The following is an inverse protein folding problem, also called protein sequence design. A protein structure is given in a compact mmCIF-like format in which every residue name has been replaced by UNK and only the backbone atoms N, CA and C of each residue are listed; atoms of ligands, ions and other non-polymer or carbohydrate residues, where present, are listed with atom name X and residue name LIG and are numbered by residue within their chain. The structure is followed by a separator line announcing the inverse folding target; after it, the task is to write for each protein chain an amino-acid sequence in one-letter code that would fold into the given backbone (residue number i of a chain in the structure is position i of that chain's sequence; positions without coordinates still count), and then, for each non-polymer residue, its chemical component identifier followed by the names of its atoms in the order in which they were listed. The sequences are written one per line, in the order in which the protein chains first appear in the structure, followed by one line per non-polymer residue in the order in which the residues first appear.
data_IF_672454919804
#
_entry.id   IF_672454919804
#
_cell.length_a   1.000
_cell.length_b   1.000
_cell.length_c   1.000
_cell.angle_alpha   90.00
_cell.angle_beta   90.00
_cell.angle_gamma   90.00
#
_symmetry.space_group_name_H-M   'P 1'
#
loop_
_entity.id
_entity.type
_entity.pdbx_description
1 polymer ?
#
# COMPACT_ATOMS: atom_id res chain seq x y z
N UNK A 1 -36.37 49.20 -64.00
CA UNK A 1 -36.40 48.58 -65.48
C UNK A 1 -35.46 47.46 -65.66
N UNK A 2 -36.00 46.23 -65.61
CA UNK A 2 -35.53 45.59 -66.38
C UNK A 2 -33.61 45.30 -65.78
N UNK A 3 -32.95 43.80 -65.50
CA UNK A 3 -33.48 42.27 -65.41
C UNK A 3 -32.67 41.38 -65.70
N UNK A 4 -32.45 39.88 -64.86
CA UNK A 4 -31.72 38.70 -65.08
C UNK A 4 -30.37 39.10 -64.27
N UNK A 5 -30.15 38.03 -63.41
CA UNK A 5 -30.11 36.49 -63.20
C UNK A 5 -29.07 36.00 -63.77
N UNK A 6 -28.67 35.35 -62.63
CA UNK A 6 -27.49 33.73 -62.76
C UNK A 6 -25.71 34.11 -63.05
N UNK A 7 -25.55 33.41 -61.85
CA UNK A 7 -24.73 32.11 -61.71
C UNK A 7 -24.13 31.39 -62.81
N UNK A 8 -22.74 31.12 -62.62
CA UNK A 8 -21.86 29.69 -62.77
C UNK A 8 -20.67 29.65 -63.38
N UNK A 9 -20.04 29.13 -62.20
CA UNK A 9 -19.14 27.78 -62.61
C UNK A 9 -17.39 28.53 -63.06
N UNK A 10 -16.83 27.40 -62.52
CA UNK A 10 -15.42 26.69 -62.71
C UNK A 10 -13.86 27.37 -62.09
N UNK A 11 -13.27 27.25 -61.27
CA UNK A 11 -12.56 25.77 -61.09
C UNK A 11 -11.61 25.39 -62.18
N UNK A 12 -10.51 25.99 -61.86
CA UNK A 12 -8.99 25.22 -62.77
C UNK A 12 -7.58 25.71 -61.69
N UNK A 13 -6.68 25.04 -61.50
CA UNK A 13 -5.77 24.78 -61.15
C UNK A 13 -4.69 25.55 -60.47
N UNK A 14 -4.24 24.81 -58.91
CA UNK A 14 -3.36 25.16 -58.37
C UNK A 14 -2.59 23.30 -58.36
N UNK A 15 -1.53 23.25 -59.11
CA UNK A 15 -0.79 21.83 -59.05
C UNK A 15 0.40 22.15 -59.45
N UNK A 16 1.26 22.04 -58.69
CA UNK A 16 2.83 22.77 -58.98
C UNK A 16 3.95 23.98 -58.03
N UNK A 17 3.74 23.23 -56.98
CA UNK A 17 5.42 24.49 -56.59
C UNK A 17 5.49 23.60 -55.00
N UNK A 18 5.75 22.15 -55.46
CA UNK A 18 6.94 20.64 -54.44
C UNK A 18 8.32 20.98 -54.91
N UNK A 19 8.73 21.08 -53.95
CA UNK A 19 10.50 21.18 -54.46
C UNK A 19 11.44 22.04 -54.21
N UNK A 20 11.62 22.25 -53.09
CA UNK A 20 13.12 22.49 -52.58
C UNK A 20 13.07 22.85 -51.05
N UNK A 21 13.26 21.44 -50.38
CA UNK A 21 13.70 20.78 -48.90
C UNK A 21 14.89 19.93 -49.01
N UNK A 22 16.09 20.25 -48.82
CA UNK A 22 17.03 19.62 -48.34
C UNK A 22 16.54 18.17 -47.73
N UNK A 23 17.52 17.04 -48.49
CA UNK A 23 17.22 15.82 -48.21
C UNK A 23 17.58 15.65 -46.43
N UNK A 24 16.70 15.86 -45.26
CA UNK A 24 17.36 15.98 -43.98
C UNK A 24 16.37 15.09 -43.76
N UNK A 25 16.75 13.65 -43.19
CA UNK A 25 15.96 12.60 -42.80
C UNK A 25 14.59 13.23 -41.91
N UNK A 26 13.36 12.64 -42.47
CA UNK A 26 12.20 12.22 -42.39
C UNK A 26 12.22 10.23 -41.63
N UNK A 27 12.84 11.13 -40.40
CA UNK A 27 12.47 10.37 -39.62
C UNK A 27 10.77 10.38 -39.43
N UNK A 28 10.30 9.11 -40.19
CA UNK A 28 8.54 8.84 -39.97
C UNK A 28 8.38 8.21 -38.80
N UNK A 29 8.28 8.63 -37.59
CA UNK A 29 7.43 8.42 -36.71
C UNK A 29 6.79 7.68 -37.19
N UNK A 30 6.80 6.01 -37.09
CA UNK A 30 5.56 5.15 -37.87
C UNK A 30 4.87 5.14 -35.78
N UNK A 31 3.66 6.13 -36.41
CA UNK A 31 2.38 5.89 -35.24
C UNK A 31 2.14 4.58 -35.10
N UNK A 32 2.71 3.89 -34.14
CA UNK A 32 2.43 2.28 -33.61
C UNK A 32 0.98 2.29 -33.66
N UNK A 33 0.29 1.30 -34.00
CA UNK A 33 -1.47 0.91 -33.83
C UNK A 33 -1.46 1.09 -32.76
N UNK A 34 -2.92 1.72 -32.46
CA UNK A 34 -3.46 1.81 -31.00
C UNK A 34 -3.71 0.27 -30.49
N UNK A 35 -2.92 -0.12 -29.27
CA UNK A 35 -3.68 -1.28 -29.07
C UNK A 35 -5.17 -1.66 -28.38
N UNK A 36 -5.38 -2.52 -29.14
CA UNK A 36 -6.95 -2.73 -28.59
C UNK A 36 -7.34 -3.44 -26.99
N UNK A 37 -7.97 -2.61 -26.51
CA UNK A 37 -8.59 -3.29 -25.11
C UNK A 37 -10.00 -3.81 -25.10
N UNK A 38 -10.35 -5.00 -24.20
CA UNK A 38 -11.18 -5.50 -24.29
C UNK A 38 -11.53 -5.85 -22.53
N UNK A 39 -12.80 -5.85 -21.89
CA UNK A 39 -12.83 -6.12 -20.86
C UNK A 39 -13.98 -6.69 -21.25
N UNK A 40 -14.01 -7.78 -20.25
CA UNK A 40 -15.03 -8.72 -20.11
C UNK A 40 -15.54 -8.58 -18.55
N UNK A 41 -16.35 -7.87 -18.01
CA UNK A 41 -17.03 -7.88 -16.84
C UNK A 41 -18.42 -8.46 -16.42
N UNK A 42 -18.69 -9.64 -16.78
CA UNK A 42 -20.32 -10.44 -17.13
C UNK A 42 -20.76 -10.38 -15.57
N UNK A 43 -20.05 -9.80 -14.20
CA UNK A 43 -20.85 -9.83 -13.08
C UNK A 43 -21.28 -8.44 -12.82
N UNK A 44 -20.65 -7.16 -13.78
CA UNK A 44 -20.56 -6.07 -12.94
C UNK A 44 -19.72 -5.62 -12.14
N UNK A 45 -18.63 -5.96 -11.99
CA UNK A 45 -17.77 -5.73 -10.85
C UNK A 45 -17.32 -4.28 -10.86
N UNK A 46 -16.63 -3.72 -11.91
CA UNK A 46 -16.47 -2.75 -12.42
C UNK A 46 -17.64 -1.64 -12.94
N UNK A 47 -18.01 -0.32 -12.50
CA UNK A 47 -18.84 0.32 -13.15
C UNK A 47 -18.62 1.07 -14.66
N UNK A 48 -19.25 1.06 -15.23
CA UNK A 48 -19.30 1.64 -16.78
C UNK A 48 -18.20 2.77 -17.05
N UNK A 49 -17.88 3.88 -15.97
CA UNK A 49 -17.13 4.80 -15.83
C UNK A 49 -15.59 4.20 -15.62
N UNK A 50 -15.22 3.43 -14.35
CA UNK A 50 -14.11 2.52 -14.61
C UNK A 50 -13.32 1.89 -15.41
N UNK A 51 -14.87 0.76 -16.73
CA UNK A 51 -14.46 0.42 -17.62
C UNK A 51 -13.88 1.53 -18.82
N UNK A 52 -14.51 2.32 -19.16
CA UNK A 52 -14.00 3.62 -20.40
C UNK A 52 -12.70 4.10 -19.23
N UNK A 53 -12.69 4.40 -18.47
CA UNK A 53 -11.42 4.76 -17.60
C UNK A 53 -9.87 4.10 -17.98
N UNK A 54 -10.06 2.44 -18.04
CA UNK A 54 -9.16 1.68 -17.87
C UNK A 54 -9.01 1.09 -19.34
N UNK A 55 -9.91 1.47 -20.29
CA UNK A 55 -9.32 1.28 -21.91
C UNK A 55 -8.86 2.51 -22.08
N UNK A 56 -9.28 3.87 -22.28
CA UNK A 56 -8.59 5.10 -22.09
C UNK A 56 -7.36 5.07 -21.62
N UNK A 57 -6.69 4.18 -20.71
CA UNK A 57 -5.74 4.71 -19.87
C UNK A 57 -4.67 3.50 -20.67
N UNK A 58 -5.06 2.47 -20.63
CA UNK A 58 -4.35 0.93 -21.37
C UNK A 58 -4.16 1.43 -22.80
N UNK A 59 -5.05 2.11 -23.59
CA UNK A 59 -4.57 2.56 -24.47
C UNK A 59 -3.61 4.00 -24.89
N UNK A 60 -3.48 4.68 -23.70
CA UNK A 60 -2.49 5.51 -23.75
C UNK A 60 -0.75 5.02 -23.32
N UNK A 61 -0.85 3.54 -22.65
CA UNK A 61 0.49 3.22 -22.43
C UNK A 61 0.99 2.86 -24.03
N UNK A 62 2.33 2.91 -23.78
CA UNK A 62 3.52 2.25 -25.05
C UNK A 62 3.29 0.73 -25.01
N UNK A 63 2.69 -0.13 -25.19
CA UNK A 63 2.98 -1.45 -25.52
C UNK A 63 4.24 -2.07 -26.51
N UNK A 64 4.83 -2.86 -26.39
CA UNK A 64 5.41 -3.02 -27.25
C UNK A 64 5.18 -3.55 -28.45
N UNK A 65 5.73 -3.72 -30.02
CA UNK A 65 4.84 -4.04 -31.05
C UNK A 65 4.01 -4.86 -31.21
N UNK A 66 5.07 -6.12 -30.59
CA UNK A 66 4.28 -7.49 -30.55
C UNK A 66 2.97 -7.88 -29.65
N UNK A 67 2.46 -6.37 -29.20
CA UNK A 67 1.19 -6.80 -27.98
C UNK A 67 0.20 -5.80 -28.26
N UNK A 68 -1.03 -6.31 -29.81
CA UNK A 68 -1.50 -5.81 -30.26
C UNK A 68 -3.10 -5.85 -29.03
N UNK A 69 -3.11 -6.80 -28.21
CA UNK A 69 -4.09 -6.89 -27.50
C UNK A 69 -3.99 -7.20 -25.93
N UNK A 70 -4.71 -6.38 -24.80
CA UNK A 70 -4.76 -6.37 -23.81
C UNK A 70 -6.41 -6.55 -23.52
N UNK A 71 -6.51 -7.62 -22.83
CA UNK A 71 -8.24 -8.59 -22.43
C UNK A 71 -7.67 -8.22 -21.02
N UNK A 72 -9.06 -7.68 -20.17
CA UNK A 72 -9.12 -7.75 -18.59
C UNK A 72 -10.10 -8.37 -18.85
N UNK A 73 -10.06 -9.68 -17.79
CA UNK A 73 -10.95 -10.26 -17.27
C UNK A 73 -11.86 -10.40 -15.91
N UNK A 74 -12.25 -9.45 -15.41
CA UNK A 74 -13.00 -9.52 -14.44
C UNK A 74 -14.49 -10.12 -13.68
N UNK A 75 -14.27 -10.91 -12.52
CA UNK A 75 -14.84 -11.78 -12.04
C UNK A 75 -15.09 -11.32 -10.47
N UNK A 76 -16.54 -12.23 -10.28
CA UNK A 76 -17.10 -12.40 -8.64
C UNK A 76 -17.54 -13.65 -8.87
N UNK A 77 -17.30 -14.65 -9.38
CA UNK A 77 -18.13 -15.68 -9.60
C UNK A 77 -16.90 -16.99 -10.29
N UNK A 78 -15.93 -16.69 -10.30
CA UNK A 78 -14.78 -17.69 -10.47
C UNK A 78 -14.54 -19.09 -9.58
N UNK A 79 -14.47 -20.15 -9.71
CA UNK A 79 -14.14 -21.52 -8.74
C UNK A 79 -12.79 -21.63 -9.29
N UNK A 80 -12.27 -22.75 -8.54
CA UNK A 80 -10.99 -23.38 -8.41
C UNK A 80 -10.90 -24.64 -8.79
N UNK A 81 -10.00 -25.33 -9.68
CA UNK A 81 -8.92 -24.43 -9.84
C UNK A 81 -9.37 -23.19 -10.74
N UNK A 82 -8.28 -22.17 -10.01
CA UNK A 82 -8.83 -20.56 -11.29
C UNK A 82 -8.17 -20.60 -12.29
N UNK A 83 -6.79 -21.10 -12.84
CA UNK A 83 -6.59 -21.41 -13.92
C UNK A 83 -7.29 -21.90 -14.63
N UNK A 84 -8.48 -23.25 -14.53
CA UNK A 84 -8.96 -23.91 -15.36
C UNK A 84 -10.27 -23.04 -15.68
N UNK A 85 -10.58 -22.25 -14.35
CA UNK A 85 -11.72 -21.60 -14.90
C UNK A 85 -11.30 -20.39 -15.66
N UNK A 86 -10.23 -20.17 -15.95
CA UNK A 86 -9.54 -18.84 -17.16
C UNK A 86 -9.45 -19.33 -18.07
N UNK A 87 -9.16 -20.80 -18.17
CA UNK A 87 -9.38 -21.38 -19.29
C UNK A 87 -10.26 -21.52 -19.99
N UNK A 88 -11.56 -22.20 -19.37
CA UNK A 88 -12.61 -22.54 -19.47
C UNK A 88 -13.59 -21.45 -20.15
N UNK A 89 -13.34 -19.88 -19.48
CA UNK A 89 -13.83 -18.75 -19.90
C UNK A 89 -13.49 -18.68 -21.56
N UNK A 90 -12.17 -18.70 -21.63
CA UNK A 90 -11.06 -18.47 -22.99
C UNK A 90 -11.99 -19.76 -23.79
N UNK A 91 -12.06 -21.24 -23.33
CA UNK A 91 -12.53 -22.11 -24.53
C UNK A 91 -14.00 -22.14 -24.83
N UNK A 92 -15.13 -21.39 -23.95
CA UNK A 92 -16.15 -22.19 -24.11
C UNK A 92 -17.07 -20.61 -24.29
N UNK A 93 -16.59 -19.14 -23.81
CA UNK A 93 -17.16 -18.03 -24.13
C UNK A 93 -16.37 -17.03 -24.47
N UNK A 94 -15.45 -17.13 -24.91
CA UNK A 94 -14.82 -16.11 -25.96
C UNK A 94 -13.34 -17.07 -26.49
N UNK A 95 -13.69 -17.59 -27.74
CA UNK A 95 -12.92 -18.48 -28.75
C UNK A 95 -11.67 -17.42 -28.91
N UNK A 96 -11.71 -16.27 -29.22
CA UNK A 96 -10.77 -15.37 -29.50
C UNK A 96 -9.83 -15.29 -29.15
N UNK A 97 -9.41 -15.41 -27.33
CA UNK A 97 -8.55 -15.42 -26.43
C UNK A 97 -7.65 -16.55 -26.69
N UNK A 98 -8.16 -17.86 -27.47
CA UNK A 98 -7.21 -19.03 -27.50
C UNK A 98 -7.07 -19.22 -28.87
N UNK A 99 -5.96 -20.06 -29.00
CA UNK A 99 -5.62 -20.60 -30.83
C UNK A 99 -6.46 -21.34 -31.07
N UNK A 100 -6.40 -21.62 -32.68
CA UNK A 100 -6.97 -22.35 -33.78
C UNK A 100 -7.39 -23.76 -32.84
N UNK A 101 -5.74 -24.08 -32.65
CA UNK A 101 -5.81 -25.34 -32.06
C UNK A 101 -6.32 -25.62 -30.44
N UNK A 102 -6.82 -24.98 -29.74
CA UNK A 102 -7.51 -24.98 -28.29
C UNK A 102 -6.79 -25.12 -27.04
N UNK A 103 -5.28 -25.48 -27.31
CA UNK A 103 -4.51 -25.79 -26.53
C UNK A 103 -3.52 -24.87 -26.00
N UNK A 104 -3.91 -23.63 -26.39
CA UNK A 104 -2.48 -21.86 -26.34
C UNK A 104 -3.40 -20.47 -26.20
N UNK A 105 -3.03 -20.12 -25.31
CA UNK A 105 -3.63 -18.38 -25.50
C UNK A 105 -3.06 -18.13 -26.73
N UNK A 106 -4.13 -17.13 -27.41
CA UNK A 106 -4.06 -16.53 -28.78
C UNK A 106 -2.87 -15.49 -28.79
N UNK A 107 -2.34 -15.65 -29.75
CA UNK A 107 -0.87 -15.17 -30.10
C UNK A 107 -1.21 -14.03 -30.61
N UNK A 108 -0.10 -12.73 -29.98
CA UNK A 108 -0.52 -10.54 -29.24
C UNK A 108 -1.81 -10.59 -28.57
N UNK A 109 -2.35 -11.41 -27.39
CA UNK A 109 -2.85 -11.30 -26.46
C UNK A 109 -2.17 -11.12 -25.01
N UNK A 110 -2.25 -10.52 -24.43
CA UNK A 110 -1.96 -10.00 -22.61
C UNK A 110 -3.66 -9.75 -21.99
N UNK A 111 -3.57 -11.18 -21.34
CA UNK A 111 -4.43 -11.19 -20.34
C UNK A 111 -4.32 -10.73 -18.88
N UNK A 112 -5.12 -9.99 -18.38
CA UNK A 112 -5.20 -9.83 -16.68
C UNK A 112 -6.49 -10.03 -16.31
N UNK A 113 -6.64 -10.98 -15.09
CA UNK A 113 -7.83 -11.49 -14.42
C UNK A 113 -7.86 -11.30 -12.99
N UNK A 114 -8.52 -11.09 -12.62
CA UNK A 114 -8.91 -10.80 -11.30
C UNK A 114 -10.63 -11.68 -10.61
N UNK A 115 -10.47 -12.10 -9.84
CA UNK A 115 -11.70 -12.66 -8.96
C UNK A 115 -12.05 -12.00 -7.72
N UNK A 116 -13.00 -11.13 -7.69
CA UNK A 116 -12.53 -9.97 -6.08
C UNK A 116 -13.28 -11.07 -5.10
N UNK A 117 -13.99 -12.33 -5.28
CA UNK A 117 -14.90 -13.09 -4.00
C UNK A 117 -13.86 -14.04 -3.74
N UNK A 118 -13.00 -14.69 -4.47
CA UNK A 118 -12.13 -16.08 -4.36
C UNK A 118 -10.74 -14.95 -4.11
N UNK A 119 -11.16 -13.97 -4.46
CA UNK A 119 -9.19 -13.36 -4.21
C UNK A 119 -8.34 -13.87 -5.22
N UNK A 120 -8.19 -14.23 -6.00
CA UNK A 120 -7.25 -14.78 -7.05
C UNK A 120 -7.29 -13.93 -8.23
N UNK A 121 -6.31 -14.09 -8.64
CA UNK A 121 -5.83 -12.90 -9.79
C UNK A 121 -4.85 -13.55 -10.73
N UNK A 122 -4.54 -13.23 -12.32
CA UNK A 122 -3.51 -13.56 -12.70
C UNK A 122 -2.97 -12.91 -13.99
N UNK A 123 -1.86 -13.66 -14.88
CA UNK A 123 -1.32 -12.58 -15.91
C UNK A 123 -1.39 -13.96 -17.04
N UNK A 124 -1.92 -13.88 -18.34
CA UNK A 124 -1.62 -15.01 -19.47
C UNK A 124 -1.61 -14.10 -20.59
N UNK A 125 -0.55 -15.11 -21.54
CA UNK A 125 0.31 -14.44 -22.56
C UNK A 125 0.34 -15.51 -23.59
N UNK A 126 0.06 -14.88 -24.77
CA UNK A 126 0.20 -15.60 -26.29
C UNK A 126 1.47 -16.03 -26.29
N UNK A 127 1.68 -17.18 -27.36
CA UNK A 127 2.67 -18.37 -27.10
C UNK A 127 3.90 -17.47 -27.78
N UNK A 128 3.73 -16.26 -28.83
CA UNK A 128 4.66 -15.58 -29.49
C UNK A 128 5.41 -14.40 -28.18
N UNK A 129 4.49 -14.14 -27.62
CA UNK A 129 5.29 -12.74 -26.46
C UNK A 129 5.89 -13.42 -25.07
N UNK A 130 5.83 -15.08 -24.98
CA UNK A 130 6.57 -15.38 -23.99
C UNK A 130 7.96 -15.33 -23.84
N UNK A 131 8.99 -15.10 -25.24
CA UNK A 131 10.07 -14.54 -24.90
C UNK A 131 10.44 -13.31 -25.28
N UNK A 132 9.65 -12.51 -25.91
CA UNK A 132 9.70 -10.84 -26.02
C UNK A 132 9.14 -10.64 -24.65
N UNK A 133 8.27 -10.96 -23.82
CA UNK A 133 7.94 -10.51 -22.41
C UNK A 133 8.67 -10.99 -21.38
N UNK A 134 9.95 -12.04 -21.24
CA UNK A 134 10.76 -12.71 -20.77
C UNK A 134 10.33 -13.47 -20.14
N UNK A 135 8.63 -13.55 -20.15
CA UNK A 135 7.89 -14.99 -19.44
C UNK A 135 8.52 -15.90 -18.62
N UNK A 136 9.34 -16.79 -19.68
CA UNK A 136 10.17 -17.91 -19.33
C UNK A 136 11.34 -17.76 -18.41
N UNK A 137 11.52 -16.39 -18.21
CA UNK A 137 12.65 -16.45 -16.84
C UNK A 137 11.84 -15.54 -15.22
N UNK A 138 10.74 -14.71 -16.00
CA UNK A 138 10.06 -14.19 -14.96
C UNK A 138 8.53 -14.49 -14.93
N UNK A 139 8.05 -15.10 -14.87
CA UNK A 139 6.33 -15.58 -15.21
C UNK A 139 5.41 -15.14 -14.36
N UNK A 140 6.07 -14.62 -13.24
CA UNK A 140 5.32 -13.97 -12.01
C UNK A 140 5.33 -12.96 -12.13
N UNK A 141 5.97 -12.21 -12.65
CA UNK A 141 6.54 -10.64 -12.31
C UNK A 141 5.63 -9.38 -12.67
N UNK A 142 4.43 -9.74 -13.72
CA UNK A 142 3.24 -9.24 -14.07
C UNK A 142 2.04 -9.28 -13.10
N UNK A 143 1.60 -10.79 -12.68
CA UNK A 143 0.33 -10.90 -12.03
C UNK A 143 1.24 -10.28 -10.40
N UNK A 144 2.58 -10.57 -9.81
CA UNK A 144 2.83 -10.11 -8.83
C UNK A 144 2.90 -8.35 -8.37
N UNK A 145 3.20 -7.18 -9.59
CA UNK A 145 2.89 -5.69 -10.00
C UNK A 145 1.33 -6.01 -9.37
N UNK A 146 0.48 -6.44 -9.56
CA UNK A 146 -1.06 -6.33 -9.03
C UNK A 146 -1.78 -6.14 -7.61
N UNK A 147 -0.54 -7.26 -7.61
CA UNK A 147 -0.48 -7.97 -5.91
C UNK A 147 -1.38 -6.67 -4.81
N UNK A 148 -0.63 -5.71 -4.82
CA UNK A 148 -0.54 -4.52 -3.54
C UNK A 148 -2.31 -3.97 -3.63
N UNK A 149 -2.57 -3.54 -5.13
CA UNK A 149 -3.56 -2.78 -5.73
C UNK A 149 -5.09 -3.72 -5.25
N UNK A 150 -4.85 -5.24 -5.68
CA UNK A 150 -6.14 -5.68 -5.38
C UNK A 150 -5.92 -6.54 -3.92
N UNK A 151 -4.78 -5.86 -3.27
CA UNK A 151 -5.08 -6.11 -1.69
C UNK A 151 -5.85 -5.37 -0.60
N UNK A 152 -5.73 -3.99 -1.61
CA UNK A 152 -6.44 -2.24 -0.90
C UNK A 152 -8.02 -2.33 -1.68
N UNK A 153 -8.04 -3.46 -2.61
CA UNK A 153 -9.64 -3.13 -3.67
C UNK A 153 -9.31 -2.42 -4.11
N UNK A 154 -8.21 -1.90 -4.88
CA UNK A 154 -7.97 -1.02 -5.96
C UNK A 154 -7.78 -2.15 -6.86
N UNK A 155 -9.30 -2.40 -7.79
CA UNK A 155 -9.19 -3.16 -9.18
C UNK A 155 -8.73 -2.99 -10.59
N UNK A 156 -9.45 -1.34 -10.70
CA UNK A 156 -8.68 -0.87 -11.65
C UNK A 156 -7.13 -0.40 -11.69
N UNK A 157 -6.74 -0.15 -10.58
CA UNK A 157 -5.51 0.08 -10.42
C UNK A 157 -4.36 -1.06 -10.61
N UNK A 158 -4.64 -2.11 -9.66
CA UNK A 158 -4.33 -3.41 -10.21
C UNK A 158 -4.05 -3.62 -11.65
N UNK A 159 -5.46 -3.82 -12.21
CA UNK A 159 -5.05 -4.11 -13.32
C UNK A 159 -4.53 -3.32 -14.69
N UNK A 160 -4.56 -1.81 -14.31
CA UNK A 160 -3.52 -1.01 -14.84
C UNK A 160 -2.15 -1.05 -14.48
N UNK A 161 -1.72 -1.47 -13.54
CA UNK A 161 -0.48 -1.83 -12.95
C UNK A 161 0.04 -3.32 -13.81
N UNK A 162 -0.77 -4.03 -13.77
CA UNK A 162 -0.55 -5.45 -14.90
C UNK A 162 0.42 -5.13 -16.02
N UNK A 163 -0.81 -3.92 -16.66
CA UNK A 163 -0.66 -3.23 -18.28
C UNK A 163 0.22 -2.30 -18.44
N UNK A 164 0.39 -1.69 -17.19
CA UNK A 164 1.82 -0.86 -17.35
C UNK A 164 2.74 -1.57 -17.29
N UNK A 165 3.38 -2.80 -15.99
CA UNK A 165 4.40 -3.30 -16.41
C UNK A 165 4.68 -4.13 -17.64
N UNK A 166 4.15 -4.48 -18.44
CA UNK A 166 3.99 -4.69 -19.67
C UNK A 166 4.69 -4.10 -21.20
N UNK A 167 3.98 -2.87 -20.71
CA UNK A 167 4.69 -1.57 -21.46
C UNK A 167 5.53 -1.05 -21.32
N UNK A 168 5.73 -0.62 -20.07
CA UNK A 168 7.44 -0.90 -19.77
C UNK A 168 8.73 -1.65 -19.36
N UNK A 169 8.19 -3.12 -20.21
CA UNK A 169 9.20 -4.19 -20.42
C UNK A 169 10.26 -3.97 -21.29
N UNK A 170 11.42 -4.10 -20.63
CA UNK A 170 13.11 -3.77 -21.27
C UNK A 170 13.63 -4.86 -21.00
N UNK A 171 14.03 -5.90 -22.48
CA UNK A 171 14.51 -7.49 -22.48
C UNK A 171 15.72 -6.62 -21.86
N UNK A 172 16.55 -5.72 -21.89
CA UNK A 172 17.86 -5.30 -21.41
C UNK A 172 18.43 -4.97 -20.32
N UNK A 173 17.38 -4.67 -19.61
CA UNK A 173 17.44 -4.17 -17.76
C UNK A 173 18.34 -5.00 -17.18
N UNK A 174 19.31 -5.16 -16.66
CA UNK A 174 20.26 -5.55 -15.83
C UNK A 174 19.24 -5.91 -14.22
N UNK A 175 19.16 -7.11 -13.83
CA UNK A 175 18.05 -7.69 -13.15
C UNK A 175 18.86 -7.29 -11.66
N UNK A 176 18.77 -6.21 -11.17
CA UNK A 176 18.96 -5.87 -9.81
C UNK A 176 17.67 -6.61 -9.08
N UNK A 177 17.97 -7.36 -8.25
CA UNK A 177 16.86 -8.14 -7.34
C UNK A 177 16.11 -7.17 -6.60
N UNK A 178 16.03 -5.63 -6.44
CA UNK A 178 15.22 -5.23 -5.46
C UNK A 178 13.70 -4.57 -5.87
N UNK A 179 13.42 -5.15 -7.19
CA UNK A 179 11.85 -4.81 -7.92
C UNK A 179 10.81 -5.44 -6.75
N UNK A 180 11.05 -6.21 -6.31
CA UNK A 180 9.79 -6.77 -5.12
C UNK A 180 10.10 -5.83 -3.43
N UNK A 181 9.56 -4.63 -4.38
CA UNK A 181 9.04 -3.47 -2.88
C UNK A 181 10.09 -2.37 -3.06
N UNK A 182 9.69 -1.81 -3.78
CA UNK A 182 9.76 0.05 -4.06
C UNK A 182 10.71 0.48 -4.80
N UNK A 183 10.39 1.27 -6.03
CA UNK A 183 11.05 1.72 -6.91
C UNK A 183 11.26 1.41 -8.49
N UNK A 184 10.29 1.62 -9.41
CA UNK A 184 10.51 1.36 -10.56
C UNK A 184 10.72 2.97 -10.88
N UNK A 185 11.75 3.33 -11.78
CA UNK A 185 12.53 4.21 -12.48
C UNK A 185 13.06 4.02 -13.58
N UNK A 186 13.20 3.54 -14.76
CA UNK A 186 14.05 3.37 -15.91
C UNK A 186 13.23 2.84 -16.90
N UNK A 187 12.79 3.16 -17.65
CA UNK A 187 12.89 4.77 -18.83
C UNK A 187 11.57 5.04 -19.60
N UNK A 188 10.93 6.20 -19.60
CA UNK A 188 9.73 7.06 -20.30
C UNK A 188 8.88 7.81 -19.45
N UNK A 189 9.61 9.05 -19.56
CA UNK A 189 9.19 10.08 -19.60
C UNK A 189 7.81 10.56 -20.67
N UNK A 190 7.03 10.67 -20.67
CA UNK A 190 5.32 11.38 -20.60
C UNK A 190 4.48 10.62 -20.56
N UNK A 191 4.24 9.40 -20.41
CA UNK A 191 2.97 8.83 -19.92
C UNK A 191 2.30 8.75 -18.57
N UNK A 192 2.81 8.77 -17.60
CA UNK A 192 2.95 8.38 -16.06
C UNK A 192 2.47 9.77 -15.58
N UNK A 193 2.66 11.38 -16.68
CA UNK A 193 1.86 12.21 -15.90
C UNK A 193 0.41 12.48 -15.89
N UNK A 194 0.19 11.37 -17.60
CA UNK A 194 -1.56 11.01 -17.40
C UNK A 194 -2.07 10.32 -16.24
N UNK A 195 -1.31 9.22 -16.35
CA UNK A 195 -1.28 8.02 -15.19
C UNK A 195 -1.82 8.51 -13.61
N UNK A 196 -1.40 9.29 -13.47
CA UNK A 196 -0.92 10.42 -11.78
C UNK A 196 -2.51 11.11 -11.57
N UNK A 197 -2.51 11.81 -12.58
CA UNK A 197 -4.38 12.56 -12.67
C UNK A 197 -5.28 11.23 -12.12
N UNK A 198 -5.63 10.59 -12.57
CA UNK A 198 -6.89 9.62 -12.85
C UNK A 198 -6.74 8.32 -11.64
N UNK A 199 -5.93 8.35 -10.20
CA UNK A 199 -6.26 7.85 -9.05
C UNK A 199 -7.19 8.11 -8.37
N UNK A 200 -7.90 8.74 -9.05
CA UNK A 200 -8.65 10.10 -8.43
C UNK A 200 -10.71 9.70 -8.91
N UNK A 201 -10.82 8.90 -9.24
CA UNK A 201 -12.61 9.04 -9.57
C UNK A 201 -13.47 7.10 -8.62
N UNK A 202 -12.78 6.35 -8.40
CA UNK A 202 -13.28 5.73 -7.43
C UNK A 202 -12.76 5.87 -5.97
N UNK A 203 -11.47 6.09 -5.89
CA UNK A 203 -10.89 7.07 -4.98
C UNK A 203 -11.70 8.23 -4.43
N UNK A 204 -12.23 8.78 -5.21
CA UNK A 204 -13.19 9.77 -4.97
C UNK A 204 -14.07 9.32 -3.68
N UNK A 205 -15.04 8.71 -3.77
CA UNK A 205 -15.77 8.18 -2.81
C UNK A 205 -14.80 8.01 -1.53
N UNK A 206 -13.98 6.93 -1.31
CA UNK A 206 -13.00 6.51 -0.40
C UNK A 206 -12.57 8.43 0.70
N UNK A 207 -11.74 8.62 -0.64
CA UNK A 207 -10.95 9.85 0.11
C UNK A 207 -12.30 11.05 -0.10
N UNK A 208 -13.17 10.91 -0.19
CA UNK A 208 -14.30 12.02 0.26
C UNK A 208 -14.83 11.65 1.34
N UNK A 209 -14.88 10.16 1.75
CA UNK A 209 -15.41 9.96 3.10
C UNK A 209 -14.17 9.82 3.66
N UNK A 210 -13.13 9.83 3.44
CA UNK A 210 -11.87 10.48 4.20
C UNK A 210 -11.38 11.41 4.54
N UNK A 211 -11.68 12.42 4.00
CA UNK A 211 -11.52 13.97 4.08
C UNK A 211 -12.63 14.31 4.94
N UNK A 212 -13.51 13.53 4.80
CA UNK A 212 -14.57 14.13 5.74
C UNK A 212 -14.76 13.20 7.03
N UNK A 213 -14.47 12.53 7.27
CA UNK A 213 -13.32 12.17 8.72
C UNK A 213 -12.38 12.40 9.07
N UNK A 214 -11.52 12.74 8.12
CA UNK A 214 -10.54 13.86 8.64
C UNK A 214 -11.04 15.68 9.35
N UNK A 215 -12.21 15.98 8.24
CA UNK A 215 -12.51 17.13 8.53
C UNK A 215 -13.29 17.06 10.01
N UNK A 216 -14.46 16.23 10.43
CA UNK A 216 -14.98 15.85 11.81
C UNK A 216 -13.90 15.82 12.68
N UNK A 217 -13.03 15.09 12.50
CA UNK A 217 -11.82 14.55 13.77
C UNK A 217 -10.96 15.99 13.88
N UNK A 218 -11.07 16.61 13.29
CA UNK A 218 -10.34 18.31 13.20
C UNK A 218 -11.43 18.90 13.86
N UNK A 219 -12.57 19.30 13.41
CA UNK A 219 -13.69 20.20 13.83
C UNK A 219 -13.82 19.59 15.30
N UNK A 220 -14.10 18.55 15.27
CA UNK A 220 -14.23 17.79 16.81
C UNK A 220 -13.06 18.09 17.93
N UNK A 221 -11.49 17.79 17.41
CA UNK A 221 -11.04 17.76 18.67
C UNK A 221 -10.03 18.92 18.82
N UNK A 222 -9.55 19.57 17.38
CA UNK A 222 -8.24 20.70 17.59
C UNK A 222 -9.03 21.78 18.58
N UNK A 223 -9.90 22.94 18.62
CA UNK A 223 -10.34 23.49 19.57
C UNK A 223 -10.24 22.87 20.86
N UNK A 224 -10.71 21.82 21.30
CA UNK A 224 -10.53 21.68 22.24
C UNK A 224 -8.38 21.01 23.10
N UNK A 225 -7.87 20.53 22.20
CA UNK A 225 -6.63 20.18 22.08
C UNK A 225 -6.15 21.05 22.00
N UNK A 226 -6.34 22.64 21.83
CA UNK A 226 -5.29 23.42 21.40
C UNK A 226 -5.51 24.29 23.03
N UNK A 227 -6.60 24.49 23.39
CA UNK A 227 -7.44 25.48 24.55
C UNK A 227 -6.46 24.44 25.63
N UNK A 228 -6.17 23.37 25.46
CA UNK A 228 -5.91 22.20 26.93
C UNK A 228 -4.46 22.10 26.77
N UNK A 229 -3.55 22.58 25.26
CA UNK A 229 -2.33 22.44 25.10
C UNK A 229 -0.90 22.76 26.41
N UNK A 230 -1.31 23.66 27.01
CA UNK A 230 -0.43 24.32 27.99
C UNK A 230 -0.45 22.99 29.40
N UNK A 231 -1.82 22.67 30.03
CA UNK A 231 -1.89 21.43 30.71
C UNK A 231 -1.47 20.45 30.16
N UNK A 232 -1.57 19.97 29.20
CA UNK A 232 -0.92 18.74 28.23
C UNK A 232 0.53 18.25 28.98
N UNK A 233 0.99 20.09 28.58
CA UNK A 233 2.50 20.02 28.45
C UNK A 233 3.33 20.02 29.58
N UNK A 234 2.53 20.95 30.39
CA UNK A 234 2.85 20.91 31.93
C UNK A 234 3.05 19.33 32.49
N UNK A 235 1.61 18.95 31.93
CA UNK A 235 1.64 17.41 32.36
C UNK A 235 3.00 16.16 31.69
N UNK A 236 3.00 16.39 30.88
CA UNK A 236 4.56 15.84 30.11
C UNK A 236 5.71 16.41 30.89
N UNK A 237 5.93 17.50 31.20
CA UNK A 237 7.13 18.24 31.64
C UNK A 237 7.13 17.37 33.47
N UNK A 238 5.85 17.29 33.71
CA UNK A 238 6.03 17.03 35.48
C UNK A 238 6.54 15.48 35.57
N UNK A 239 6.24 14.49 35.08
CA UNK A 239 6.94 13.32 34.61
C UNK A 239 8.09 12.78 34.90
N UNK A 240 8.11 12.26 35.86
CA UNK A 240 9.31 12.52 36.73
C UNK A 240 10.43 10.79 37.00
N UNK A 241 9.09 9.61 36.62
CA UNK A 241 9.97 8.45 36.38
C UNK A 241 11.05 8.01 35.53
N UNK A 242 11.40 6.95 35.46
CA UNK A 242 12.93 6.89 34.56
C UNK A 242 12.24 6.46 33.18
N UNK A 243 11.34 5.93 33.13
CA UNK A 243 10.72 5.75 31.81
C UNK A 243 10.40 7.31 30.92
N UNK A 244 10.23 7.98 31.57
CA UNK A 244 10.00 9.93 31.03
C UNK A 244 11.22 10.42 30.79
N UNK A 245 11.95 9.91 29.69
CA UNK A 245 13.51 9.81 29.47
C UNK A 245 13.74 10.83 28.63
N UNK A 246 14.93 10.85 27.30
CA UNK A 246 14.85 12.25 26.14
C UNK A 246 14.24 11.75 24.98
N UNK A 247 13.79 10.52 25.11
CA UNK A 247 13.50 10.10 23.83
C UNK A 247 11.96 10.33 23.93
N UNK A 248 11.24 10.12 25.04
CA UNK A 248 9.89 10.42 25.08
C UNK A 248 9.37 11.96 25.13
N UNK A 249 10.27 12.57 25.60
CA UNK A 249 10.52 13.92 25.95
C UNK A 249 10.40 14.71 24.73
N UNK A 250 11.57 13.89 23.34
CA UNK A 250 11.68 14.61 22.19
C UNK A 250 10.25 14.36 21.37
N UNK A 251 9.72 12.85 21.64
CA UNK A 251 8.40 12.91 20.77
C UNK A 251 7.33 13.64 21.18
N UNK A 252 7.20 14.45 22.60
CA UNK A 252 6.03 15.12 22.78
C UNK A 252 6.53 16.02 22.50
N UNK A 253 8.06 17.00 21.85
CA UNK A 253 8.13 18.10 21.45
C UNK A 253 8.26 18.06 19.98
N UNK A 254 8.12 17.11 19.40
CA UNK A 254 7.79 16.54 17.98
C UNK A 254 6.33 16.78 17.89
N UNK A 255 6.07 15.54 18.53
CA UNK A 255 4.50 16.10 18.53
C UNK A 255 3.42 17.22 18.58
N UNK A 256 3.89 17.86 20.00
CA UNK A 256 3.47 19.54 19.72
C UNK A 256 4.03 20.14 18.56
N UNK A 257 4.85 20.34 18.58
CA UNK A 257 5.05 21.33 17.16
C UNK A 257 4.59 20.98 15.81
N UNK A 258 4.59 19.87 15.34
CA UNK A 258 3.48 19.13 14.48
C UNK A 258 2.21 19.82 14.20
N UNK A 259 1.69 20.15 15.65
CA UNK A 259 0.25 20.03 15.62
C UNK A 259 -0.28 21.95 15.63
N UNK A 260 0.94 22.38 16.84
CA UNK A 260 0.85 23.73 16.39
C UNK A 260 1.01 24.28 15.06
N UNK A 261 2.02 23.35 14.03
CA UNK A 261 2.31 24.46 12.83
C UNK A 261 0.71 24.17 11.91
N UNK A 262 -0.23 23.54 12.75
CA UNK A 262 -1.47 23.53 11.60
C UNK A 262 -2.03 24.65 12.18
N UNK A 263 -1.81 25.26 12.74
CA UNK A 263 -2.53 26.34 13.24
C UNK A 263 -3.11 27.50 12.09
N UNK A 264 -2.27 27.80 11.15
CA UNK A 264 -2.72 28.66 10.41
C UNK A 264 -3.91 27.98 9.30
N UNK A 265 -3.83 26.68 9.09
CA UNK A 265 -4.47 26.06 8.62
C UNK A 265 -5.71 25.86 8.96
N UNK A 266 -6.07 25.82 9.80
CA UNK A 266 -7.16 25.72 11.09
C UNK A 266 -8.07 26.59 11.62
N UNK A 267 -6.84 28.27 10.83
CA UNK A 267 -8.12 29.69 11.40
C UNK A 267 -8.20 29.51 9.82
N UNK A 268 -8.26 29.13 8.82
CA UNK A 268 -8.27 29.13 7.64
C UNK A 268 -9.56 28.45 7.31
N UNK A 269 -10.09 27.34 8.26
CA UNK A 269 -10.97 26.39 8.11
C UNK A 269 -12.76 26.85 7.96
N UNK A 270 -13.33 26.60 7.04
CA UNK A 270 -14.98 27.19 7.28
C UNK A 270 -15.33 26.19 8.16
N UNK A 271 -16.06 26.67 9.39
CA UNK A 271 -16.47 26.09 10.55
C UNK A 271 -17.98 25.28 9.67
N UNK A 272 -18.84 25.53 8.28
CA UNK A 272 -19.67 25.19 7.52
C UNK A 272 -19.11 24.74 5.86
N UNK A 273 -17.91 24.07 5.71
CA UNK A 273 -17.43 23.65 5.10
C UNK A 273 -17.94 22.92 3.73
N UNK A 274 -18.71 23.14 2.32
CA UNK A 274 -19.60 22.29 2.04
C UNK A 274 -18.36 21.06 1.36
N UNK A 275 -18.78 19.87 0.34
CA UNK A 275 -18.31 18.68 0.54
C UNK A 275 -17.07 19.06 -0.55
N UNK A 276 -17.73 19.88 -1.35
CA UNK A 276 -16.19 20.09 -2.19
C UNK A 276 -14.79 20.91 -1.58
N UNK A 277 -15.77 22.06 -0.81
CA UNK A 277 -14.44 22.90 0.15
C UNK A 277 -13.59 21.74 0.26
N UNK A 278 -14.14 20.92 1.26
CA UNK A 278 -13.73 19.65 2.07
C UNK A 278 -12.92 19.08 1.52
N UNK A 279 -13.09 18.24 0.25
CA UNK A 279 -12.26 17.75 -0.75
C UNK A 279 -10.82 18.73 -1.42
N UNK A 280 -11.07 19.80 -1.66
CA UNK A 280 -10.08 20.68 -2.09
C UNK A 280 -9.11 20.90 -1.37
N UNK A 281 -9.26 20.77 -0.04
CA UNK A 281 -7.84 20.58 1.37
C UNK A 281 -7.81 19.81 2.13
N UNK A 282 -8.35 18.34 0.98
CA UNK A 282 -8.37 17.07 1.49
C UNK A 282 -6.64 16.69 2.04
N UNK A 283 -5.46 17.27 1.84
CA UNK A 283 -4.29 16.76 2.03
C UNK A 283 -3.90 17.68 3.44
N UNK A 284 -4.33 18.95 3.43
CA UNK A 284 -4.01 19.53 4.24
C UNK A 284 -5.02 19.19 5.55
N UNK A 285 -6.14 18.60 5.75
CA UNK A 285 -6.99 18.02 6.20
C UNK A 285 -6.55 16.32 7.00
N UNK A 286 -5.70 15.61 6.48
CA UNK A 286 -5.38 14.49 6.22
C UNK A 286 -3.80 14.98 7.38
N UNK A 287 -3.17 15.90 7.07
CA UNK A 287 -2.07 16.31 7.87
C UNK A 287 -2.63 16.74 9.27
N UNK A 288 -3.54 17.56 9.29
CA UNK A 288 -4.12 17.86 10.38
C UNK A 288 -4.55 17.08 11.23
N UNK A 289 -5.61 16.60 10.72
CA UNK A 289 -6.03 14.79 11.36
C UNK A 289 -5.07 14.07 11.76
N UNK A 290 -4.02 13.68 10.82
CA UNK A 290 -3.03 13.13 11.64
C UNK A 290 -2.56 13.61 12.66
N UNK A 291 -2.11 14.64 13.04
CA UNK A 291 -1.42 15.35 13.83
C UNK A 291 -2.39 16.22 15.41
N UNK A 292 -3.59 16.19 15.02
CA UNK A 292 -4.49 15.62 16.05
C UNK A 292 -5.27 14.83 16.60
N UNK A 293 -4.34 13.68 15.79
CA UNK A 293 -4.70 12.44 16.31
C UNK A 293 -3.36 11.62 17.24
N UNK A 294 -2.32 11.99 16.60
CA UNK A 294 -1.19 11.72 17.49
C UNK A 294 -1.06 12.65 18.71
N UNK A 295 -1.34 14.03 18.62
CA UNK A 295 -1.28 14.76 20.13
C UNK A 295 -2.62 14.37 21.20
N UNK A 296 -3.65 13.74 20.74
CA UNK A 296 -4.46 12.92 21.45
C UNK A 296 -4.34 11.43 21.57
N UNK A 297 -3.47 11.04 21.23
CA UNK A 297 -2.96 9.52 21.42
C UNK A 297 -1.64 10.12 22.33
N UNK A 298 -1.28 11.19 22.31
CA UNK A 298 -0.15 11.08 23.33
C UNK A 298 -0.06 11.99 24.47
N UNK A 299 -1.25 12.67 24.07
CA UNK A 299 -1.91 13.05 25.69
C UNK A 299 -2.55 11.74 26.46
N UNK A 300 -3.13 11.04 26.00
CA UNK A 300 -3.83 9.96 26.37
C UNK A 300 -2.60 8.68 27.47
N UNK A 301 -1.79 8.97 26.46
CA UNK A 301 -0.32 7.70 26.72
C UNK A 301 0.66 8.65 28.23
N UNK A 302 0.43 10.22 28.05
CA UNK A 302 1.07 10.82 28.86
C UNK A 302 0.04 10.37 30.78
N UNK A 303 -1.16 10.44 29.91
CA UNK A 303 -2.26 10.70 30.96
C UNK A 303 -1.79 8.77 31.99
N UNK A 304 -1.66 8.15 31.09
CA UNK A 304 -1.62 6.61 31.56
C UNK A 304 -0.03 6.75 32.18
N UNK A 305 0.82 7.26 32.12
CA UNK A 305 2.21 7.42 32.61
C UNK A 305 1.92 8.30 33.70
N UNK A 306 1.26 9.57 33.95
CA UNK A 306 1.48 10.02 34.78
C UNK A 306 0.35 9.55 35.86
N UNK A 307 -0.37 8.79 36.08
CA UNK A 307 -1.75 7.63 36.62
C UNK A 307 -0.55 6.71 36.97
N UNK A 308 0.36 5.94 36.63
CA UNK A 308 1.12 5.19 37.11
C UNK A 308 1.98 6.03 38.04
N UNK A 309 2.46 6.90 38.10
CA UNK A 309 3.28 7.54 38.70
C UNK A 309 2.81 7.92 40.12
N UNK A 310 1.48 8.31 39.81
CA UNK A 310 0.63 8.98 41.01
C UNK A 310 -0.08 7.62 42.36
N UNK A 311 0.17 6.68 41.51
CA UNK A 311 0.15 5.41 42.40
C UNK A 311 -1.36 4.92 41.90
N UNK A 312 -1.60 5.22 40.74
CA UNK A 312 -2.71 4.61 40.47
C UNK A 312 -2.86 2.88 40.18
N UNK A 313 -3.63 2.25 41.03
CA UNK A 313 -2.93 0.82 41.01
C UNK A 313 -4.06 0.09 40.11
N UNK A 314 -4.84 0.13 39.68
CA UNK A 314 -5.51 -0.04 38.26
C UNK A 314 -4.42 0.14 36.85
N UNK A 315 -4.43 1.36 36.81
CA UNK A 315 -3.13 1.36 35.21
C UNK A 315 -2.01 0.81 35.65
N UNK A 316 -1.55 0.44 36.70
CA UNK A 316 -0.33 -0.31 36.97
C UNK A 316 -0.49 -1.60 36.64
N UNK A 317 -1.37 -2.12 36.97
CA UNK A 317 -1.92 -3.50 37.25
C UNK A 317 -1.70 -3.75 35.21
N UNK A 318 -2.70 -2.96 34.77
CA UNK A 318 -2.83 -3.03 33.27
C UNK A 318 -1.49 -3.12 32.50
N UNK A 319 -0.65 -2.51 32.89
CA UNK A 319 0.86 -2.24 32.04
C UNK A 319 1.15 -3.33 32.33
N UNK A 320 1.31 -3.49 33.74
CA UNK A 320 2.10 -4.57 34.38
C UNK A 320 1.70 -5.83 33.72
N UNK A 321 0.16 -6.45 33.59
CA UNK A 321 -0.10 -7.33 33.05
C UNK A 321 0.07 -7.77 31.52
N UNK A 322 0.62 -6.43 30.67
CA UNK A 322 0.52 -6.45 29.33
C UNK A 322 2.21 -7.16 29.13
N UNK A 323 3.03 -6.07 30.13
CA UNK A 323 4.20 -6.33 29.95
C UNK A 323 4.38 -7.91 30.37
N UNK A 324 3.69 -8.28 31.48
CA UNK A 324 4.02 -9.83 32.13
C UNK A 324 3.51 -10.59 30.90
N UNK A 325 2.58 -10.62 30.02
CA UNK A 325 2.03 -11.33 28.96
C UNK A 325 3.07 -11.56 28.13
N UNK A 326 3.66 -10.53 27.63
CA UNK A 326 5.25 -10.21 26.24
C UNK A 326 6.52 -10.85 26.82
N UNK A 327 6.46 -11.01 28.50
CA UNK A 327 7.37 -11.80 29.31
C UNK A 327 7.48 -13.38 28.79
N UNK A 328 6.04 -13.44 29.46
CA UNK A 328 5.67 -15.40 29.50
C UNK A 328 5.86 -15.70 27.79
N UNK A 329 5.26 -14.41 26.67
CA UNK A 329 5.11 -15.54 25.84
C UNK A 329 7.12 -15.65 24.97
N UNK A 330 8.12 -14.34 25.21
CA UNK A 330 9.21 -14.55 25.26
C UNK A 330 10.26 -15.49 26.00
N UNK A 331 9.39 -16.34 27.17
CA UNK A 331 9.88 -17.38 27.82
C UNK A 331 9.46 -18.41 27.17
N UNK A 332 8.72 -18.69 26.49
CA UNK A 332 7.69 -19.73 26.09
C UNK A 332 8.55 -20.10 24.56
N UNK A 333 9.22 -18.90 23.81
CA UNK A 333 9.52 -18.91 22.42
C UNK A 333 11.13 -19.17 22.30
N UNK A 334 11.70 -18.49 23.77
CA UNK A 334 12.89 -18.85 23.41
C UNK A 334 14.23 -19.50 23.75
N UNK A 335 14.81 -20.41 22.50
CA UNK A 335 15.18 -21.67 22.46
C UNK A 335 16.86 -21.84 23.21
N UNK A 336 17.38 -20.58 23.71
CA UNK A 336 18.57 -20.38 24.88
C UNK A 336 18.14 -20.50 26.57
N UNK A 337 18.64 -21.45 26.94
CA UNK A 337 18.65 -21.57 28.39
C UNK A 337 18.91 -20.64 28.96
N UNK A 338 20.19 -19.65 28.74
CA UNK A 338 20.36 -18.93 29.37
C UNK A 338 19.70 -17.19 29.87
N UNK A 339 18.91 -17.32 27.97
CA UNK A 339 17.92 -15.93 27.71
C UNK A 339 16.91 -16.70 28.58
N UNK A 340 16.34 -17.74 28.51
CA UNK A 340 15.05 -18.36 29.53
C UNK A 340 15.39 -17.99 31.19
N UNK A 341 16.08 -18.52 31.22
CA UNK A 341 16.57 -18.46 32.92
C UNK A 341 16.04 -16.70 33.37
N UNK A 342 16.96 -15.63 32.40
CA UNK A 342 16.87 -14.09 32.73
C UNK A 342 15.29 -13.70 32.37
N UNK A 343 14.83 -14.26 31.31
CA UNK A 343 13.82 -13.80 31.30
C UNK A 343 12.51 -14.46 32.54
N UNK A 344 13.00 -15.87 32.95
CA UNK A 344 11.98 -16.32 34.18
C UNK A 344 11.99 -15.50 35.76
N UNK A 345 13.45 -15.22 35.50
CA UNK A 345 13.39 -13.69 36.85
C UNK A 345 12.42 -12.10 36.49
N UNK A 346 12.64 -12.14 35.49
CA UNK A 346 12.06 -11.04 35.10
C UNK A 346 10.64 -10.91 35.05
N UNK A 347 9.86 -12.52 34.69
CA UNK A 347 8.57 -12.89 34.97
C UNK A 347 8.47 -13.06 36.46
N UNK A 348 9.17 -13.33 36.97
CA UNK A 348 9.14 -13.22 38.74
C UNK A 348 9.10 -11.82 39.53
N UNK A 349 10.22 -11.01 39.12
CA UNK A 349 9.54 -9.62 39.29
C UNK A 349 8.52 -8.91 38.95
N UNK A 350 8.06 -9.66 37.55
CA UNK A 350 7.06 -8.49 37.46
C UNK A 350 5.42 -9.42 38.10
N UNK A 351 5.35 -10.58 38.51
CA UNK A 351 4.58 -11.32 39.54
C UNK A 351 4.53 -10.83 40.55
N UNK A 352 5.66 -9.92 41.34
CA UNK A 352 6.10 -9.66 42.71
C UNK A 352 4.92 -8.33 42.72
N UNK A 353 4.93 -7.53 41.71
CA UNK A 353 4.50 -6.25 41.33
C UNK A 353 3.34 -5.83 41.26
N UNK A 354 2.86 -6.84 40.30
CA UNK A 354 1.49 -7.78 40.26
C UNK A 354 1.00 -7.78 41.60
N UNK A 355 1.52 -8.63 42.47
CA UNK A 355 0.84 -8.95 43.57
C UNK A 355 1.17 -8.04 44.75
N UNK A 356 1.32 -6.80 44.50
CA UNK A 356 1.38 -5.26 45.05
C UNK A 356 1.93 -3.98 44.24
N UNK A 357 0.60 -3.71 43.80
CA UNK A 357 0.78 -2.85 42.63
C UNK A 357 0.97 -1.05 43.42
N UNK A 358 0.66 -1.05 44.40
CA UNK A 358 0.75 -0.34 45.69
C UNK A 358 2.10 0.38 46.04
N UNK A 359 2.66 -0.63 45.82
CA UNK A 359 4.43 -0.33 46.14
C UNK A 359 4.92 0.75 45.73
N UNK A 360 5.92 1.12 46.44
CA UNK A 360 6.45 2.58 46.78
C UNK A 360 7.45 2.97 45.93
N UNK A 361 8.04 1.74 45.37
CA UNK A 361 9.20 1.58 44.46
C UNK A 361 8.53 1.33 43.37
N UNK A 362 7.58 1.58 42.87
CA UNK A 362 6.61 0.19 41.94
C UNK A 362 7.48 1.37 40.53
N UNK A 363 7.27 2.03 40.27
CA UNK A 363 7.82 3.24 39.33
C UNK A 363 9.94 2.62 38.92
N UNK A 364 10.47 2.60 39.81
CA UNK A 364 11.97 2.33 39.86
C UNK A 364 12.02 1.07 39.30
N UNK A 365 11.01 -0.22 39.90
CA UNK A 365 11.40 -1.62 39.21
C UNK A 365 10.98 -1.50 38.17
N UNK A 366 9.27 -0.95 38.01
CA UNK A 366 8.92 -1.06 36.23
C UNK A 366 9.97 -0.60 35.53
N UNK A 367 10.68 0.09 35.69
CA UNK A 367 11.87 0.93 34.68
C UNK A 367 13.00 -0.16 34.48
N UNK A 368 13.01 -0.77 35.61
CA UNK A 368 14.41 -1.56 35.47
C UNK A 368 14.19 -3.10 35.29
N UNK A 369 12.58 -3.39 35.44
CA UNK A 369 12.57 -4.39 33.95
C UNK A 369 12.07 -4.24 32.61
N UNK A 370 11.63 -3.13 32.92
CA UNK A 370 11.88 -3.11 31.33
C UNK A 370 12.87 -2.65 30.31
N UNK A 371 13.73 -1.91 30.96
CA UNK A 371 15.54 -2.06 30.53
C UNK A 371 15.78 -3.19 30.22
N UNK A 372 15.96 -4.38 31.49
CA UNK A 372 16.29 -5.39 31.73
C UNK A 372 15.91 -6.34 30.47
N UNK A 373 14.20 -6.54 30.27
CA UNK A 373 13.64 -7.21 29.05
C UNK A 373 14.26 -6.43 28.09
N UNK A 374 14.47 -4.97 27.79
CA UNK A 374 14.68 -4.95 26.15
C UNK A 374 15.96 -5.14 26.00
N UNK A 375 17.06 -5.18 26.99
CA UNK A 375 18.49 -6.39 26.78
C UNK A 375 17.97 -7.59 26.16
N UNK A 376 17.11 -8.30 27.14
CA UNK A 376 17.40 -9.60 26.61
C UNK A 376 16.14 -9.63 25.58
N UNK A 377 15.28 -8.92 25.19
CA UNK A 377 14.95 -9.17 24.03
C UNK A 377 15.51 -8.64 22.54
N UNK A 378 16.60 -8.01 22.82
CA UNK A 378 17.16 -7.76 22.24
C UNK A 378 18.40 -8.82 21.83
N UNK A 379 18.94 -9.45 22.21
CA UNK A 379 19.40 -10.71 22.53
C UNK A 379 18.89 -11.96 21.85
N UNK A 380 17.70 -12.03 22.07
CA UNK A 380 16.86 -13.08 21.90
C UNK A 380 16.65 -12.69 20.12
N UNK A 381 16.43 -11.58 19.83
CA UNK A 381 16.24 -11.02 18.67
C UNK A 381 17.44 -11.55 17.64
N UNK A 382 18.97 -10.92 17.93
CA UNK A 382 19.73 -11.47 17.17
C UNK A 382 20.26 -13.01 17.36
N UNK A 383 19.58 -13.53 17.79
CA UNK A 383 19.54 -15.22 17.69
C UNK A 383 18.28 -16.06 16.72
N UNK A 384 17.50 -15.78 16.79
CA UNK A 384 15.89 -15.89 16.57
C UNK A 384 15.34 -15.14 15.19
N UNK A 385 15.83 -13.67 15.04
CA UNK A 385 15.55 -13.20 13.86
C UNK A 385 16.14 -12.40 12.91
N UNK A 386 16.48 -12.28 11.95
CA UNK A 386 17.08 -11.45 10.91
C UNK A 386 16.90 -10.15 11.32
N UNK A 387 18.77 -9.67 10.77
CA UNK A 387 18.84 -8.21 10.93
C UNK A 387 18.17 -7.40 9.92
N UNK A 388 17.14 -7.59 8.33
CA UNK A 388 16.74 -6.82 7.77
C UNK A 388 15.12 -6.99 8.62
N UNK A 389 14.61 -7.86 9.06
CA UNK A 389 13.05 -7.62 10.30
C UNK A 389 13.37 -6.79 11.35
N UNK A 390 14.55 -6.38 11.73
CA UNK A 390 14.67 -5.45 13.06
C UNK A 390 14.67 -3.91 12.63
N UNK A 391 15.55 -4.02 11.04
CA UNK A 391 16.39 -2.44 10.62
C UNK A 391 15.25 -1.58 9.99
N UNK A 392 14.12 -2.63 9.29
CA UNK A 392 12.75 -1.70 8.68
C UNK A 392 12.09 -1.46 9.21
N UNK A 393 12.10 -1.78 10.99
CA UNK A 393 11.02 -2.00 11.59
C UNK A 393 11.00 -0.73 13.05
N UNK A 394 10.10 -0.15 13.54
CA UNK A 394 10.05 0.81 14.39
C UNK A 394 9.18 0.91 15.69
N UNK A 395 9.61 0.93 16.57
CA UNK A 395 8.61 0.57 18.03
C UNK A 395 7.67 2.04 17.58
N UNK A 396 6.17 1.62 18.33
CA UNK A 396 5.24 2.61 18.58
C UNK A 396 5.67 3.69 18.89
N UNK A 397 5.57 5.11 18.64
CA UNK A 397 6.14 6.46 18.94
C UNK A 397 4.69 6.90 19.89
N UNK A 398 5.52 7.74 20.80
CA UNK A 398 4.26 8.00 21.98
C UNK A 398 3.12 8.97 21.53
N UNK A 399 2.97 8.90 19.74
CA UNK A 399 1.56 9.72 19.42
C UNK A 399 1.07 8.22 18.60
N UNK A 400 1.32 7.46 18.86
CA UNK A 400 0.16 6.39 18.36
C UNK A 400 -0.56 5.39 19.20
N UNK A 401 -1.74 4.58 18.92
CA UNK A 401 -2.51 4.27 19.90
C UNK A 401 -2.34 2.73 20.87
N UNK A 402 -1.11 2.39 20.09
CA UNK A 402 -0.56 0.89 20.30
C UNK A 402 1.04 1.32 21.00
N UNK A 403 1.07 2.31 22.11
CA UNK A 403 2.04 2.49 22.81
C UNK A 403 1.63 2.17 24.04
N UNK A 404 2.77 1.81 24.62
CA UNK A 404 2.93 1.27 26.06
C UNK A 404 4.21 2.04 26.64
N UNK A 405 3.88 2.33 28.27
CA UNK A 405 5.16 3.06 29.43
C UNK A 405 6.24 2.14 28.68
N UNK A 406 7.83 3.17 28.45
CA UNK A 406 8.99 2.31 27.82
C UNK A 406 8.90 2.04 26.64
N UNK A 407 8.19 1.64 25.75
CA UNK A 407 8.59 2.03 24.14
C UNK A 407 9.62 3.05 23.85
N UNK A 408 10.18 2.60 22.78
CA UNK A 408 11.05 3.30 22.50
C UNK A 408 12.62 3.11 23.00
N UNK A 409 12.47 3.07 24.37
CA UNK A 409 13.84 1.89 24.79
C UNK A 409 14.02 0.89 24.86
N UNK A 410 12.67 0.13 24.22
CA UNK A 410 12.99 -1.67 23.98
C UNK A 410 11.84 -1.91 23.02
N UNK A 411 12.00 -2.52 22.69
CA UNK A 411 11.39 -3.71 21.15
C UNK A 411 10.88 -4.55 22.05
N UNK A 412 9.29 -4.77 22.62
CA UNK A 412 8.59 -5.86 22.53
C UNK A 412 8.08 -7.22 22.18
N UNK A 413 8.67 -8.19 22.65
CA UNK A 413 9.62 -9.12 21.85
C UNK A 413 8.19 -9.55 21.10
N UNK A 414 6.60 -9.64 21.29
CA UNK A 414 5.18 -9.89 20.48
C UNK A 414 5.46 -8.92 19.35
N UNK A 415 6.31 -7.99 18.99
CA UNK A 415 6.45 -6.69 17.93
C UNK A 415 7.51 -7.39 17.42
N UNK A 416 8.20 -8.28 17.51
CA UNK A 416 9.71 -8.67 16.63
C UNK A 416 8.90 -9.85 16.16
N UNK A 417 8.61 -10.53 17.11
CA UNK A 417 7.46 -11.66 16.30
C UNK A 417 6.66 -10.85 15.00
N UNK A 418 5.70 -10.58 15.40
CA UNK A 418 5.10 -9.72 14.68
C UNK A 418 5.33 -9.29 13.16
N UNK A 419 6.72 -8.21 13.01
CA UNK A 419 7.77 -8.46 12.01
C UNK A 419 7.80 -9.16 11.30
N UNK A 420 8.52 -10.64 11.92
CA UNK A 420 9.33 -11.55 12.24
C UNK A 420 7.68 -12.26 10.65
N UNK A 421 6.76 -12.48 11.57
CA UNK A 421 5.83 -12.96 10.59
C UNK A 421 5.03 -12.18 9.57
N UNK A 422 5.24 -10.81 9.59
CA UNK A 422 4.65 -10.49 8.10
C UNK A 422 6.30 -10.46 7.53
N UNK A 423 7.14 -10.58 7.90
CA UNK A 423 8.31 -10.51 6.63
C UNK A 423 8.18 -12.05 6.54
N UNK A 424 7.84 -13.13 6.79
CA UNK A 424 7.96 -14.48 6.27
C UNK A 424 6.49 -14.13 5.77
N UNK A 425 5.54 -13.44 5.99
CA UNK A 425 4.43 -13.55 5.38
C UNK A 425 4.49 -12.83 3.93
N UNK A 426 4.84 -12.14 3.84
CA UNK A 426 5.68 -11.09 2.96
C UNK A 426 6.49 -11.47 1.77
N UNK A 427 7.74 -12.72 2.62
CA UNK A 427 7.97 -13.80 1.74
C UNK A 427 7.05 -14.71 1.24
N UNK A 428 5.97 -15.23 1.55
CA UNK A 428 5.54 -16.07 1.17
C UNK A 428 4.61 -15.86 0.50
N UNK A 429 4.00 -14.56 0.57
CA UNK A 429 2.96 -13.93 -0.42
C UNK A 429 4.06 -13.10 -1.44
N UNK A 430 4.79 -13.05 -1.34
CA UNK A 430 5.94 -12.73 -2.93
C UNK A 430 5.78 -14.28 -3.43
N UNK A 431 5.87 -15.09 -2.73
CA UNK A 431 5.79 -16.84 -3.29
C UNK A 431 4.64 -17.87 -4.06
N UNK A 432 3.51 -16.72 -3.73
CA UNK A 432 1.99 -17.22 -4.43
C UNK A 432 1.78 -17.00 -5.25
N UNK A 433 2.13 -16.52 -6.03
CA UNK A 433 2.22 -16.81 -7.63
C UNK A 433 3.14 -17.41 -8.46
N UNK A 434 2.37 -18.66 -8.91
CA UNK A 434 2.82 -19.94 -9.62
C UNK A 434 2.85 -19.49 -11.02
N UNK A 435 3.60 -20.31 -11.72
CA UNK A 435 3.61 -20.81 -13.06
C UNK A 435 2.35 -21.27 -13.32
N UNK A 436 1.17 -20.96 -14.43
CA UNK A 436 -0.41 -21.15 -14.23
C UNK A 436 0.15 -22.60 -15.15
N UNK A 437 -1.10 -23.44 -14.62
CA UNK A 437 -1.19 -24.57 -14.29
C UNK A 437 -2.59 -25.05 -14.78
N UNK A 438 -2.72 -25.81 -15.79
CA UNK A 438 -4.19 -26.48 -16.84
C UNK A 438 -4.25 -27.73 -16.46
N UNK A 439 -5.42 -28.40 -16.38
CA UNK A 439 -6.17 -29.93 -16.74
C UNK A 439 -6.28 -29.56 -18.39
N UNK A 440 -6.28 -30.76 -18.47
CA UNK A 440 -6.27 -31.46 -19.96
C UNK A 440 -5.95 -30.66 -21.07
N UNK A 441 -4.35 -31.05 -21.52
CA UNK A 441 -3.60 -31.07 -22.57
C UNK A 441 -3.28 -29.36 -23.03
N UNK A 442 -3.60 -28.22 -22.42
CA UNK A 442 -3.62 -27.10 -21.99
C UNK A 442 -2.62 -26.54 -22.12
N UNK A 443 -1.32 -25.84 -22.90
CA UNK A 443 -0.37 -24.99 -22.19
C UNK A 443 0.26 -23.74 -22.45
N UNK A 444 -0.94 -23.14 -22.05
CA UNK A 444 -0.52 -21.39 -21.76
C UNK A 444 0.40 -20.99 -21.25
N UNK A 445 1.07 -20.11 -21.79
CA UNK A 445 1.89 -19.26 -20.68
C UNK A 445 1.23 -18.38 -19.67
N UNK A 446 1.56 -18.18 -18.02
CA UNK A 446 0.82 -17.62 -17.59
C UNK A 446 1.39 -17.31 -16.08
N UNK A 447 0.70 -16.97 -14.78
CA UNK A 447 0.64 -16.86 -13.73
C UNK A 447 -0.34 -17.02 -13.08
N UNK A 448 -0.78 -17.12 -11.74
CA UNK A 448 -2.09 -17.42 -11.15
C UNK A 448 -1.58 -17.22 -9.46
N UNK A 449 -1.79 -16.52 -8.57
CA UNK A 449 -1.97 -16.61 -7.26
C UNK A 449 -3.14 -15.82 -6.86
N UNK A 450 -3.29 -15.84 -4.99
CA UNK A 450 -3.89 -15.20 -4.56
C UNK A 450 -3.39 -13.61 -4.12
N UNK A 451 -4.51 -12.52 -3.32
CA UNK A 451 -4.31 -11.72 -2.93
C UNK A 451 -4.90 -11.35 -1.67
#
# INVERSE_FOLDING_TARGET
MRNFVKFSCLITAVVFSLLLFPPGALTIARADAPVNVTIYDQDNVLSPGEEAELTQKTQALNFPAHVPNIDYIVSATATTPYDDWVKDFGLHQHRELVNQEGNKWADGHVLFTVDVNLRAMGTYVGEDLKGPLGYNQHSTRYSDSMKKSFKNGDWVGGLLTGATTVADYDPNATDNSNWIGGGIFAAGGAAFAAIVGFISFHYRKQRRQLAMQNYQTVVTNYTHLANNLDSINIRAHSLSSPIADATLRREWEDIKNGFLAQHETMMQLPENADEKAIYARRKELAAAAASVTQLRNAKNNIDTLFRMEKGNTDVRLAELTALHEDILKAEVEADDAAIQARIGELSTRCRALIADPAAANFMDEYALIVSEYGTVTKALAQKQFSQADLENNHTPSLGASDWHPGYGNYVPFFLMTSWHNDAVSAAEASSTSSTASYSGGFSGAGSSGSF
#
